data_IF_161435018472
#
_entry.id   IF_161435018472
#
_cell.length_a   1.000
_cell.length_b   1.000
_cell.length_c   1.000
_cell.angle_alpha   90.00
_cell.angle_beta   90.00
_cell.angle_gamma   90.00
#
_symmetry.space_group_name_H-M   'P 1'
#
loop_
_entity.id
_entity.type
_entity.pdbx_description
1 polymer ?
#
# COMPACT_ATOMS: atom_id res chain seq x y z
N UNK A 1 -21.65 -5.57 5.94
CA UNK A 1 -21.05 -4.65 5.43
C UNK A 1 -21.86 -3.61 4.64
N UNK A 2 -21.29 -2.33 5.03
CA UNK A 2 -21.31 -1.43 4.80
C UNK A 2 -21.30 -0.96 3.06
N UNK A 3 -22.14 0.43 2.92
CA UNK A 3 -21.76 0.43 1.39
C UNK A 3 -20.67 0.65 0.99
N UNK A 4 -19.70 1.55 1.62
CA UNK A 4 -18.37 1.75 1.17
C UNK A 4 -17.71 0.15 0.89
N UNK A 5 -17.61 -0.62 1.75
CA UNK A 5 -17.12 -1.73 2.14
C UNK A 5 -17.71 -2.64 0.60
N UNK A 6 -19.11 -2.34 0.06
CA UNK A 6 -19.36 -3.10 -0.80
C UNK A 6 -18.74 -2.17 -2.09
N UNK A 7 -18.70 -1.01 -2.09
CA UNK A 7 -17.93 -0.40 -3.13
C UNK A 7 -16.47 -0.70 -3.64
N UNK A 8 -15.75 -0.92 -2.26
CA UNK A 8 -14.46 -2.04 -2.44
C UNK A 8 -14.47 -2.99 -3.07
N UNK A 9 -15.12 -3.87 -2.82
CA UNK A 9 -15.73 -5.71 -3.25
C UNK A 9 -15.58 -5.31 -4.53
N UNK A 10 -16.57 -3.92 -4.91
CA UNK A 10 -16.78 -3.92 -6.54
C UNK A 10 -16.00 -3.58 -7.19
N UNK A 11 -14.94 -2.82 -7.01
CA UNK A 11 -14.10 -2.07 -7.68
C UNK A 11 -12.76 -3.14 -7.76
N UNK A 12 -12.44 -4.08 -6.22
CA UNK A 12 -11.39 -4.95 -6.65
C UNK A 12 -11.82 -6.55 -7.73
N UNK A 13 -13.50 -6.95 -7.95
CA UNK A 13 -13.67 -7.44 -8.49
C UNK A 13 -13.55 -7.11 -10.11
N UNK A 14 -13.39 -6.05 -10.61
CA UNK A 14 -13.14 -5.23 -11.41
C UNK A 14 -11.43 -5.39 -11.55
N UNK A 15 -11.09 -5.84 -10.86
CA UNK A 15 -9.04 -6.27 -10.81
C UNK A 15 -8.73 -4.52 -10.60
N UNK A 16 -9.50 -3.55 -9.85
CA UNK A 16 -8.68 -2.11 -9.48
C UNK A 16 -8.07 -2.51 -8.00
N UNK A 17 -6.52 -1.81 -7.95
CA UNK A 17 -5.89 -2.19 -6.45
C UNK A 17 -6.18 -1.37 -5.61
N UNK A 18 -7.10 -0.96 -4.55
CA UNK A 18 -7.28 -0.11 -3.53
C UNK A 18 -6.97 0.05 -2.50
N UNK A 19 -6.53 1.16 -1.84
CA UNK A 19 -6.43 1.08 0.00
C UNK A 19 -7.26 1.33 0.84
N UNK A 20 -7.17 0.56 1.82
CA UNK A 20 -8.36 0.44 2.84
C UNK A 20 -7.42 0.46 4.34
N UNK A 21 -8.11 0.93 5.33
CA UNK A 21 -7.52 1.40 6.53
C UNK A 21 -7.37 -0.04 7.13
N UNK A 22 -6.38 -0.31 8.00
CA UNK A 22 -6.00 -1.43 9.14
C UNK A 22 -6.00 -0.30 10.57
N UNK A 23 -7.07 -1.32 10.84
CA UNK A 23 -7.58 -0.74 12.48
C UNK A 23 -6.28 -0.42 13.36
N UNK A 24 -6.59 0.17 14.71
CA UNK A 24 -5.35 0.80 15.02
C UNK A 24 -4.20 -0.44 15.40
N UNK A 25 -3.04 -0.17 15.91
CA UNK A 25 -2.39 -1.19 16.77
C UNK A 25 -2.67 -2.21 17.64
N UNK A 26 -2.77 -3.28 17.66
CA UNK A 26 -3.32 -4.48 18.71
C UNK A 26 -4.78 -4.53 18.49
N UNK A 27 -5.65 -4.33 17.72
CA UNK A 27 -6.98 -4.36 17.42
C UNK A 27 -6.90 -5.25 16.27
N UNK A 28 -8.02 -6.35 16.76
CA UNK A 28 -8.48 -7.73 15.72
C UNK A 28 -9.14 -6.70 14.29
N UNK A 29 -8.79 -7.04 13.39
CA UNK A 29 -9.59 -6.82 12.15
C UNK A 29 -10.93 -6.62 12.19
N UNK A 30 -11.83 -6.24 11.94
CA UNK A 30 -13.22 -5.52 11.35
C UNK A 30 -13.77 -6.48 10.76
N UNK A 31 -15.20 -6.80 10.53
CA UNK A 31 -15.56 -8.23 9.69
C UNK A 31 -15.05 -7.67 8.10
N UNK A 32 -15.30 -6.39 7.70
CA UNK A 32 -14.85 -6.54 6.55
C UNK A 32 -13.56 -6.62 6.17
N UNK A 33 -12.19 -6.32 6.93
CA UNK A 33 -10.94 -6.74 7.03
C UNK A 33 -10.91 -8.16 7.12
N UNK A 34 -11.57 -9.08 8.00
CA UNK A 34 -11.32 -10.61 7.74
C UNK A 34 -12.05 -11.07 6.69
N UNK A 35 -12.97 -10.49 5.93
CA UNK A 35 -13.68 -11.20 4.80
C UNK A 35 -12.48 -11.43 3.76
N UNK A 36 -12.05 -9.73 3.57
CA UNK A 36 -11.10 -9.80 2.34
C UNK A 36 -10.07 -10.65 2.77
N UNK A 37 -9.75 -10.61 3.71
CA UNK A 37 -8.15 -11.70 4.35
C UNK A 37 -8.59 -13.08 4.16
N UNK A 38 -9.86 -13.59 4.18
CA UNK A 38 -10.00 -14.70 4.52
C UNK A 38 -10.49 -15.27 2.74
N UNK A 39 -11.24 -14.22 1.69
CA UNK A 39 -10.94 -14.14 0.36
C UNK A 39 -9.75 -14.35 -0.09
N UNK A 40 -8.47 -14.02 0.43
CA UNK A 40 -6.95 -13.77 -0.07
C UNK A 40 -7.04 -12.80 -0.74
N UNK A 41 -7.97 -11.61 -0.78
CA UNK A 41 -7.69 -10.22 -1.55
C UNK A 41 -7.30 -9.10 -0.17
N UNK A 42 -6.72 -9.47 0.78
CA UNK A 42 -6.43 -8.61 1.93
C UNK A 42 -4.40 -8.39 1.57
N UNK A 43 -4.09 -7.52 1.08
CA UNK A 43 -2.22 -7.41 1.56
C UNK A 43 -2.31 -6.49 2.34
N UNK A 44 -1.19 -6.39 3.44
CA UNK A 44 -0.61 -5.79 4.44
C UNK A 44 0.27 -4.72 3.56
N UNK A 45 0.72 -3.59 3.68
CA UNK A 45 1.80 -2.79 3.35
C UNK A 45 2.23 -1.78 4.01
N UNK A 46 2.70 -2.26 5.22
CA UNK A 46 3.27 -1.37 6.30
C UNK A 46 4.74 -1.94 5.99
N UNK A 47 5.58 -1.32 6.26
CA UNK A 47 7.11 -1.39 6.46
C UNK A 47 7.63 -2.95 7.23
N UNK A 48 6.71 -3.72 7.69
CA UNK A 48 7.53 -5.44 8.02
C UNK A 48 7.05 -5.78 6.57
N UNK A 49 6.79 -5.49 5.63
CA UNK A 49 6.50 -5.98 3.97
C UNK A 49 7.18 -5.78 3.11
N UNK A 50 7.68 -6.56 1.84
CA UNK A 50 7.80 -5.92 0.44
C UNK A 50 7.20 -4.33 0.16
N UNK A 51 6.19 -4.41 0.42
CA UNK A 51 5.13 -2.91 0.08
C UNK A 51 5.40 -2.09 0.94
N UNK A 52 6.42 -2.07 1.55
CA UNK A 52 6.78 -1.18 2.32
C UNK A 52 7.13 0.36 2.18
N UNK A 53 7.29 1.33 2.50
CA UNK A 53 7.79 2.65 1.94
C UNK A 53 8.89 2.77 2.53
N UNK A 54 10.04 2.77 2.42
CA UNK A 54 11.85 2.60 2.78
C UNK A 54 11.85 4.36 2.96
N UNK A 55 10.95 5.42 2.63
CA UNK A 55 10.89 6.68 3.29
C UNK A 55 10.21 6.71 4.61
N UNK A 56 10.85 7.02 5.48
CA UNK A 56 10.17 6.94 7.23
C UNK A 56 9.40 8.23 7.29
N UNK A 57 8.14 8.08 7.94
CA UNK A 57 7.25 9.47 7.95
C UNK A 57 7.44 9.74 9.43
N UNK A 58 8.06 10.90 9.90
CA UNK A 58 8.33 11.18 11.23
C UNK A 58 7.06 11.34 12.03
N UNK A 59 7.07 10.96 13.33
CA UNK A 59 5.42 11.20 14.46
C UNK A 59 5.43 12.91 14.35
N UNK A 60 3.98 13.31 14.28
CA UNK A 60 3.44 14.64 13.75
C UNK A 60 3.68 15.27 12.65
N UNK A 61 4.36 14.51 12.07
CA UNK A 61 4.78 15.01 10.38
C UNK A 61 3.50 15.74 9.91
N UNK A 62 3.77 17.04 9.16
CA UNK A 62 2.59 17.40 8.72
C UNK A 62 2.38 17.10 7.38
N UNK A 63 1.19 17.56 6.56
CA UNK A 63 1.17 16.75 4.92
C UNK A 63 1.73 17.46 3.84
N UNK A 64 2.58 18.35 4.18
CA UNK A 64 3.74 18.33 3.05
C UNK A 64 4.87 17.44 3.27
N UNK A 65 5.09 17.23 4.98
CA UNK A 65 6.20 16.09 4.85
C UNK A 65 5.51 14.88 4.45
N UNK A 66 4.39 14.68 4.62
CA UNK A 66 3.87 13.46 4.45
C UNK A 66 3.98 13.35 2.11
N UNK A 67 3.58 14.68 2.04
CA UNK A 67 3.27 14.51 0.27
C UNK A 67 4.91 13.95 0.28
N UNK A 68 6.29 14.82 0.47
CA UNK A 68 7.57 14.74 0.33
C UNK A 68 8.23 13.14 0.22
N UNK A 69 7.64 12.01 1.22
CA UNK A 69 7.92 10.96 1.58
C UNK A 69 7.20 10.04 0.45
N UNK A 70 5.99 10.02 0.08
CA UNK A 70 4.92 9.95 -0.91
C UNK A 70 5.88 9.63 -2.27
N UNK A 71 6.34 11.52 -2.63
CA UNK A 71 6.66 11.76 -3.50
C UNK A 71 8.52 10.90 -3.75
N UNK A 72 9.42 10.87 -2.73
CA UNK A 72 10.90 10.10 -2.67
C UNK A 72 10.49 8.69 -3.11
N UNK A 73 9.12 7.85 -2.63
CA UNK A 73 9.11 6.77 -2.77
C UNK A 73 8.20 6.34 -4.19
N UNK A 74 7.32 7.16 -4.96
CA UNK A 74 7.54 7.62 -6.19
C UNK A 74 9.10 7.74 -7.21
N UNK A 75 9.30 8.59 -6.63
CA UNK A 75 10.36 9.18 -7.82
C UNK A 75 11.92 7.98 -7.44
N UNK A 76 11.68 6.81 -6.05
CA UNK A 76 12.70 5.63 -6.19
C UNK A 76 12.32 4.72 -6.89
N UNK A 77 11.10 4.19 -6.93
CA UNK A 77 10.17 3.33 -7.67
C UNK A 77 10.38 3.42 -9.27
N UNK A 78 10.39 4.97 -9.56
CA UNK A 78 10.84 4.81 -10.76
C UNK A 78 12.10 5.40 -11.67
N UNK A 79 13.16 4.77 -10.62
CA UNK A 79 14.45 4.35 -10.91
C UNK A 79 15.43 5.33 -9.88
N UNK A 80 15.06 6.51 -9.22
CA UNK A 80 15.86 7.27 -8.86
C UNK A 80 16.95 6.64 -7.70
N UNK A 81 17.90 6.91 -7.58
CA UNK A 81 18.81 6.26 -6.56
C UNK A 81 19.32 4.90 -6.82
N UNK A 82 19.57 3.95 -5.52
CA UNK A 82 19.90 2.46 -5.38
C UNK A 82 18.35 1.66 -6.01
N UNK A 83 18.87 0.48 -6.00
CA UNK A 83 18.02 -0.67 -6.45
C UNK A 83 17.13 -1.20 -4.80
N UNK A 84 18.77 -1.12 -3.98
CA UNK A 84 17.75 -1.38 -2.68
C UNK A 84 17.72 -0.29 -1.84
N UNK A 85 17.26 -0.20 -0.69
CA UNK A 85 17.06 0.39 0.35
C UNK A 85 16.59 0.00 1.52
N UNK A 86 17.87 -0.09 2.91
CA UNK A 86 17.56 0.02 4.42
C UNK A 86 16.91 0.61 5.00
N UNK A 87 15.38 0.24 5.68
CA UNK A 87 14.58 1.41 6.79
C UNK A 87 14.01 0.29 8.06
N UNK A 88 14.74 0.98 8.92
CA UNK A 88 14.83 -0.47 10.03
C UNK A 88 15.76 -1.34 10.06
N UNK A 89 14.71 -2.44 10.12
CA UNK A 89 15.49 -3.97 10.23
C UNK A 89 15.46 -4.52 9.41
N UNK A 90 14.40 -3.99 7.78
CA UNK A 90 14.31 -3.97 6.62
C UNK A 90 14.65 -3.95 5.31
N UNK A 91 15.60 -4.64 4.54
CA UNK A 91 16.03 -4.16 2.97
C UNK A 91 14.94 -4.06 1.80
N UNK A 92 14.49 -3.10 1.54
CA UNK A 92 13.64 -3.74 0.27
C UNK A 92 14.54 -3.05 -0.89
N UNK A 93 13.90 -3.78 -1.64
CA UNK A 93 14.36 -3.92 -3.38
C UNK A 93 13.32 -3.46 -4.12
N UNK A 94 13.64 -2.33 -4.76
CA UNK A 94 12.81 -1.67 -5.87
C UNK A 94 12.36 -2.51 -7.27
N UNK A 95 13.41 -3.64 -7.95
CA UNK A 95 13.55 -3.97 -8.85
C UNK A 95 12.17 -5.66 -7.95
N UNK A 96 12.64 -6.04 -6.60
CA UNK A 96 11.48 -6.96 -6.57
C UNK A 96 10.16 -6.50 -5.89
N UNK A 97 9.94 -5.02 -5.82
CA UNK A 97 8.55 -4.33 -5.60
C UNK A 97 8.43 -4.65 -6.94
N UNK A 98 9.08 -4.17 -8.64
CA UNK A 98 8.41 -3.94 -9.66
C UNK A 98 7.70 -5.21 -10.06
N UNK A 99 8.88 -6.90 -9.69
CA UNK A 99 8.39 -7.40 -10.63
C UNK A 99 7.35 -8.12 -9.87
N UNK A 100 6.77 -7.96 -8.81
CA UNK A 100 5.33 -8.58 -7.86
C UNK A 100 4.24 -7.34 -7.96
N UNK A 101 4.44 -6.45 -8.56
CA UNK A 101 3.38 -5.50 -8.94
C UNK A 101 1.82 -6.12 -9.59
N UNK A 102 2.06 -7.29 -10.25
CA UNK A 102 0.72 -8.30 -10.89
C UNK A 102 -0.18 -8.62 -10.03
N UNK A 103 0.74 -8.62 -8.73
CA UNK A 103 0.02 -9.86 -7.82
C UNK A 103 -0.63 -8.50 -6.50
N UNK A 104 -0.77 -7.23 -6.98
CA UNK A 104 -1.97 -6.25 -6.36
C UNK A 104 -3.09 -5.79 -6.95
N UNK A 105 -3.05 -6.45 -8.21
CA UNK A 105 -4.29 -6.39 -9.07
C UNK A 105 -5.41 -7.19 -8.41
N UNK A 106 -6.66 -6.03 -8.23
CA UNK A 106 -7.50 -7.00 -7.99
C UNK A 106 -7.90 -7.10 -6.09
N UNK A 107 -6.64 -6.04 -5.50
CA UNK A 107 -6.41 -6.24 -4.00
C UNK A 107 -6.40 -4.85 -3.36
N UNK A 108 -7.37 -5.25 -2.02
CA UNK A 108 -7.40 -4.35 -1.26
C UNK A 108 -5.83 -4.23 -0.25
N UNK A 109 -5.08 -3.00 -0.67
CA UNK A 109 -3.77 -2.58 0.63
C UNK A 109 -3.87 -1.75 1.62
N UNK A 110 -3.64 -2.84 2.51
CA UNK A 110 -4.17 -2.54 4.26
C UNK A 110 -2.96 -1.57 4.51
N UNK A 111 -3.33 -0.02 5.05
CA UNK A 111 -2.19 0.87 5.83
C UNK A 111 -2.98 1.65 6.86
N UNK A 112 -2.06 1.57 7.59
CA UNK A 112 -2.64 2.79 8.68
C UNK A 112 -2.80 4.20 8.64
N UNK A 113 -2.04 4.61 7.20
CA UNK A 113 -1.94 6.29 6.90
C UNK A 113 -3.34 6.41 5.93
N UNK A 114 -4.04 5.36 5.73
CA UNK A 114 -5.72 6.18 4.97
C UNK A 114 -6.17 6.33 6.43
N UNK A 115 -6.96 7.65 6.12
CA UNK A 115 -7.92 7.91 5.01
C UNK A 115 -6.73 9.48 4.03
N UNK A 116 -5.55 9.28 4.94
CA UNK A 116 -4.83 10.59 4.97
C UNK A 116 -3.98 10.13 3.45
N UNK A 117 -3.24 10.94 2.89
CA UNK A 117 -2.44 10.62 1.56
C UNK A 117 -1.08 9.15 2.08
N UNK A 118 -1.25 8.05 1.30
CA UNK A 118 -0.96 7.24 1.70
C UNK A 118 0.22 6.42 0.56
N UNK A 119 1.40 6.02 0.53
CA UNK A 119 2.11 4.95 -0.37
C UNK A 119 1.82 3.89 -1.14
N UNK A 120 0.40 3.09 -0.39
CA UNK A 120 -0.32 2.70 -0.92
C UNK A 120 -1.22 3.05 -2.66
N UNK A 121 -1.83 4.69 -1.98
CA UNK A 121 -1.78 5.10 -3.65
C UNK A 121 -1.02 4.86 -4.86
N UNK A 122 0.83 5.12 -4.71
CA UNK A 122 1.29 4.61 -5.48
C UNK A 122 1.47 3.11 -6.24
N UNK A 123 1.15 2.39 -5.63
CA UNK A 123 1.40 1.38 -5.29
C UNK A 123 -0.08 0.63 -6.41
N UNK A 124 -1.12 1.30 -5.79
CA UNK A 124 -2.05 1.29 -6.93
C UNK A 124 -1.87 1.40 -8.52
N UNK A 125 -1.42 3.17 -8.39
CA UNK A 125 -1.41 3.58 -9.79
C UNK A 125 -0.56 2.93 -11.06
N UNK A 126 1.03 2.26 -9.90
CA UNK A 126 1.34 1.69 -10.69
C UNK A 126 0.70 0.39 -10.96
N UNK A 127 0.05 -0.08 -10.23
CA UNK A 127 -0.47 -1.60 -10.85
C UNK A 127 -1.62 -2.00 -11.93
N UNK A 128 -1.93 -0.51 -11.90
CA UNK A 128 -3.12 0.16 -12.83
C UNK A 128 -1.97 0.05 -14.49
N UNK A 129 -1.01 0.55 -14.56
CA UNK A 129 0.29 1.00 -15.46
C UNK A 129 1.27 -0.43 -16.27
N UNK A 130 0.36 -1.30 -15.25
CA UNK A 130 1.77 -2.40 -15.39
C UNK A 130 0.40 -3.28 -16.23
N UNK A 131 -0.64 -2.95 -16.58
CA UNK A 131 -1.37 -3.71 -17.77
C UNK A 131 -1.39 -3.10 -18.67
N UNK A 132 -0.41 -3.93 -19.44
CA UNK A 132 -0.13 -3.45 -21.32
C UNK A 132 0.35 -4.67 -21.43
#
# INVERSE_FOLDING_TARGET
MNPADLEVLTRIDHGETVVVRLPPLYQPYGPFLRHLKDIGRLVRIDRQTLWGNPFPLRRGATDTERAAMIARYRAWLAGDGPDERTAGTRTFSRSAVLARLPELRGKALACHCTPLACHGDVLAALTRQATL
#
